data_IF_416185411988
#
_entry.id   IF_416185411988
#
_cell.length_a   1.000
_cell.length_b   1.000
_cell.length_c   1.000
_cell.angle_alpha   90.00
_cell.angle_beta   90.00
_cell.angle_gamma   90.00
#
_symmetry.space_group_name_H-M   'P 1'
#
loop_
_entity.id
_entity.type
_entity.pdbx_description
1 polymer ?
#
# COMPACT_ATOMS: atom_id res chain seq x y z
N UNK A 1 3.07 -10.20 5.55
CA UNK A 1 3.87 -9.01 5.60
C UNK A 1 2.25 -8.35 6.61
N UNK A 2 3.58 -7.56 7.40
CA UNK A 2 2.47 -6.85 8.39
C UNK A 2 2.14 -5.49 7.68
N UNK A 3 1.22 -5.09 7.95
CA UNK A 3 0.55 -3.27 7.62
C UNK A 3 1.26 -2.42 8.41
N UNK A 4 1.87 -3.00 9.81
CA UNK A 4 2.62 -2.01 10.80
C UNK A 4 4.01 -1.90 9.86
N UNK A 5 4.54 -3.18 9.61
CA UNK A 5 5.93 -2.90 8.46
C UNK A 5 5.37 -1.82 7.16
N UNK A 6 4.88 -1.11 7.25
CA UNK A 6 4.80 -0.53 5.92
C UNK A 6 4.84 1.03 6.22
N UNK A 7 5.82 1.91 5.73
CA UNK A 7 5.92 2.96 6.17
C UNK A 7 5.29 3.92 4.58
N UNK A 8 4.68 4.96 5.19
CA UNK A 8 3.56 6.24 4.44
C UNK A 8 4.15 7.39 4.56
N UNK A 9 4.42 8.13 3.54
CA UNK A 9 4.81 9.03 3.44
C UNK A 9 4.29 10.48 2.57
N UNK A 10 3.69 11.30 3.13
CA UNK A 10 3.07 11.98 2.03
C UNK A 10 3.83 12.88 1.51
N UNK A 11 4.50 12.55 0.77
CA UNK A 11 5.87 13.98 -0.22
C UNK A 11 5.10 15.02 -1.09
N UNK A 12 5.38 16.26 -0.11
CA UNK A 12 5.19 17.12 -0.13
C UNK A 12 5.52 17.99 -1.67
N UNK A 13 7.22 17.75 -1.46
CA UNK A 13 7.66 18.66 -2.50
C UNK A 13 7.75 18.05 -4.13
N UNK A 14 7.20 16.38 -4.06
CA UNK A 14 6.88 15.43 -4.99
C UNK A 14 5.53 15.66 -5.11
N UNK A 15 4.70 16.18 -4.54
CA UNK A 15 3.39 16.02 -4.64
C UNK A 15 2.69 14.39 -4.79
N UNK A 16 3.91 13.44 -3.61
CA UNK A 16 3.16 12.15 -4.41
C UNK A 16 2.95 11.75 -2.56
N UNK A 17 2.07 10.26 -2.59
CA UNK A 17 1.88 9.73 -1.71
C UNK A 17 2.60 8.39 -2.01
N UNK A 18 3.67 8.02 -1.05
CA UNK A 18 4.80 7.10 -1.13
C UNK A 18 4.35 6.00 0.23
N UNK A 19 4.48 5.00 -0.39
CA UNK A 19 4.06 3.80 0.32
C UNK A 19 5.46 2.64 -0.37
N UNK A 20 6.19 2.35 1.05
CA UNK A 20 7.17 1.75 1.04
C UNK A 20 7.32 0.30 1.69
N UNK A 21 7.57 -0.75 1.35
CA UNK A 21 7.23 -1.76 1.98
C UNK A 21 8.69 -2.34 2.02
N UNK A 22 8.99 -3.17 3.28
CA UNK A 22 9.94 -4.19 3.84
C UNK A 22 10.52 -5.06 2.53
N UNK A 23 9.78 -5.30 1.81
CA UNK A 23 10.51 -6.20 0.27
C UNK A 23 9.52 -6.05 -0.48
N UNK A 24 9.17 -7.01 -1.62
CA UNK A 24 8.42 -6.60 -2.49
C UNK A 24 7.23 -7.09 -2.18
N UNK A 25 5.94 -6.40 -2.74
CA UNK A 25 4.72 -6.94 -2.38
C UNK A 25 4.85 -8.31 -2.92
N UNK A 26 3.42 -9.30 -2.51
CA UNK A 26 3.15 -10.15 -3.00
C UNK A 26 2.31 -10.03 -4.25
N UNK A 27 1.44 -10.63 -5.58
CA UNK A 27 0.48 -10.20 -6.60
C UNK A 27 -0.36 -9.60 -6.00
N UNK A 28 -1.04 -10.05 -4.93
CA UNK A 28 -2.81 -9.34 -4.54
C UNK A 28 -2.52 -8.13 -3.70
N UNK A 29 -1.37 -8.06 -3.16
CA UNK A 29 -1.10 -6.38 -2.77
C UNK A 29 -0.41 -5.80 -3.93
N UNK A 30 -0.13 -6.46 -4.71
CA UNK A 30 0.08 -4.96 -6.09
C UNK A 30 -1.49 -5.03 -7.11
N UNK A 31 -1.78 -5.94 -7.22
CA UNK A 31 -3.23 -5.61 -7.63
C UNK A 31 -4.35 -4.39 -6.88
N UNK A 32 -4.42 -4.45 -5.13
CA UNK A 32 -5.00 -3.92 -4.34
C UNK A 32 -4.47 -2.27 -5.06
N UNK A 33 -2.76 -2.26 -5.12
CA UNK A 33 -2.48 -0.69 -5.10
C UNK A 33 -2.60 -0.22 -6.54
N UNK A 34 -2.36 -0.94 -7.68
CA UNK A 34 -2.80 -0.70 -8.98
C UNK A 34 -4.54 -0.29 -9.37
N UNK A 35 -5.19 -1.28 -8.75
CA UNK A 35 -7.00 -1.19 -8.27
C UNK A 35 -6.74 0.61 -7.78
N UNK A 36 -6.28 1.49 -6.99
CA UNK A 36 -6.81 2.38 -6.34
C UNK A 36 -5.31 3.02 -6.81
N UNK A 37 -4.30 3.16 -8.24
CA UNK A 37 -4.15 4.29 -8.54
C UNK A 37 -2.46 3.98 -8.22
N UNK A 38 -1.98 3.29 -7.69
CA UNK A 38 -0.52 3.86 -7.26
C UNK A 38 -0.08 3.13 -7.85
N UNK A 39 1.41 3.15 -8.90
CA UNK A 39 2.17 2.90 -9.38
C UNK A 39 3.61 2.64 -8.71
N UNK A 40 4.50 1.57 -9.20
CA UNK A 40 5.74 1.53 -8.41
C UNK A 40 6.89 2.46 -9.49
N UNK A 41 7.10 2.84 -8.81
CA UNK A 41 8.85 3.67 -9.08
C UNK A 41 10.08 3.05 -8.35
N UNK A 42 11.03 2.97 -9.27
CA UNK A 42 12.24 2.36 -9.28
C UNK A 42 13.34 2.75 -8.79
N UNK A 43 12.72 4.22 -8.74
CA UNK A 43 13.41 5.67 -8.60
C UNK A 43 13.18 5.68 -6.84
N UNK A 44 12.06 5.86 -6.36
CA UNK A 44 11.90 6.34 -5.03
C UNK A 44 11.47 4.87 -4.38
N UNK A 45 12.27 4.06 -4.61
CA UNK A 45 11.66 2.60 -4.07
C UNK A 45 10.45 2.24 -3.22
N UNK A 46 9.32 2.96 -4.06
CA UNK A 46 8.05 2.90 -3.19
C UNK A 46 6.81 3.05 -4.40
N UNK A 47 5.79 2.46 -3.49
CA UNK A 47 4.52 2.68 -4.33
C UNK A 47 3.93 4.61 -4.31
N UNK A 48 3.42 4.43 -5.20
CA UNK A 48 2.76 6.40 -5.08
C UNK A 48 2.14 6.51 -6.09
N UNK A 49 1.32 7.29 -5.45
CA UNK A 49 -0.08 7.94 -6.73
C UNK A 49 -0.01 9.38 -6.36
N UNK A 50 -0.39 10.37 -6.94
CA UNK A 50 -0.67 12.12 -6.67
C UNK A 50 -0.97 12.58 -5.27
N UNK A 51 -0.38 13.15 -4.52
CA UNK A 51 -1.02 13.38 -3.23
C UNK A 51 -2.19 14.70 -3.18
N UNK A 52 -3.11 14.12 -3.14
CA UNK A 52 -4.52 15.05 -3.48
C UNK A 52 -5.21 14.22 -2.42
N UNK A 53 -6.91 14.90 -2.22
CA UNK A 53 -7.91 13.90 -1.18
C UNK A 53 -8.46 13.00 -2.30
N UNK A 54 -8.35 12.58 -3.40
CA UNK A 54 -8.07 11.62 -3.99
C UNK A 54 -7.59 10.06 -3.39
N UNK A 55 -6.55 10.57 -3.84
CA UNK A 55 -4.90 10.11 -3.12
C UNK A 55 -4.90 9.47 -1.79
N UNK A 56 -5.44 10.52 -1.23
CA UNK A 56 -5.53 9.89 0.78
C UNK A 56 -6.53 9.36 0.68
N UNK A 57 -7.76 9.48 0.49
CA UNK A 57 -9.01 8.70 0.29
C UNK A 57 -8.40 6.83 -0.67
N UNK A 58 -7.58 6.64 -1.51
CA UNK A 58 -7.04 5.70 -2.11
C UNK A 58 -6.29 4.78 -0.89
N UNK A 59 -5.01 6.21 -0.28
CA UNK A 59 -4.42 5.67 0.65
C UNK A 59 -5.04 4.39 1.48
N UNK A 60 -6.17 5.12 2.20
CA UNK A 60 -6.97 4.35 3.11
C UNK A 60 -7.41 3.79 2.96
N UNK A 61 -7.60 3.38 1.68
CA UNK A 61 -8.77 1.98 1.04
C UNK A 61 -7.87 0.66 1.28
N UNK A 62 -6.70 1.40 0.38
CA UNK A 62 -5.40 0.50 0.35
C UNK A 62 -4.94 -0.52 1.66
N UNK A 63 -5.44 0.66 2.37
CA UNK A 63 -4.44 0.15 3.62
C UNK A 63 -5.50 -0.69 4.93
N UNK A 64 -7.03 -0.13 4.57
CA UNK A 64 -7.82 -1.49 5.03
C UNK A 64 -7.91 -2.57 4.21
N UNK A 65 -7.97 -2.42 3.06
CA UNK A 65 -7.68 -3.79 2.61
C UNK A 65 -6.92 -4.60 2.79
N UNK A 66 -5.44 -4.27 2.91
CA UNK A 66 -4.15 -5.09 3.02
C UNK A 66 -4.22 -5.52 4.77
N UNK A 67 -5.01 -4.75 5.63
CA UNK A 67 -5.44 -5.45 7.17
C UNK A 67 -6.36 -6.81 7.25
N UNK A 68 -7.26 -6.55 6.22
CA UNK A 68 -8.37 -7.35 5.77
C UNK A 68 -7.43 -8.83 5.78
N UNK A 69 -6.65 -8.67 5.15
CA UNK A 69 -5.57 -9.71 3.90
C UNK A 69 -4.79 -10.28 4.94
N UNK A 70 -4.05 -9.43 5.91
CA UNK A 70 -3.25 -9.51 6.59
C UNK A 70 -4.14 -10.34 8.12
N UNK A 71 -5.50 -10.22 8.44
CA UNK A 71 -6.12 -10.56 9.41
C UNK A 71 -6.36 -12.00 9.02
N UNK A 72 -7.12 -12.18 7.37
CA UNK A 72 -7.65 -13.65 6.71
C UNK A 72 -6.17 -14.84 6.94
N UNK A 73 -4.75 -14.10 6.73
CA UNK A 73 -3.78 -14.93 6.76
C UNK A 73 -3.68 -15.34 8.18
N UNK A 74 -3.51 -14.63 8.86
CA UNK A 74 -3.12 -15.09 10.60
C UNK A 74 -4.18 -15.73 11.19
N UNK A 75 -5.39 -16.29 10.83
CA UNK A 75 -6.41 -16.92 11.21
C UNK A 75 -5.71 -17.93 11.36
N UNK A 76 -6.09 -18.86 12.35
CA UNK A 76 -5.81 -20.26 12.25
C UNK A 76 -6.43 -21.14 11.28
N UNK A 77 -6.34 -21.65 10.19
CA UNK A 77 -6.89 -23.17 9.75
C UNK A 77 -7.88 -23.67 10.45
N UNK A 78 -8.92 -23.67 10.21
CA UNK A 78 -10.20 -24.62 10.73
C UNK A 78 -10.10 -26.07 9.93
N UNK A 79 -9.92 -27.01 10.84
CA UNK A 79 -10.54 -28.13 10.22
C UNK A 79 -11.45 -28.54 10.18
#
# INVERSE_FOLDING_TARGET
>A
MKTADLKIVENTELHKIQIFFPGKPDEDTRVVLKNRGFRWSPKGGAWQRALNDNGRYAKDRVMEKLERMEAMKDEPKRD
#
